data_IF_130327916676
#
_entry.id   IF_130327916676
#
_cell.length_a   1.000
_cell.length_b   1.000
_cell.length_c   1.000
_cell.angle_alpha   90.00
_cell.angle_beta   90.00
_cell.angle_gamma   90.00
#
_symmetry.space_group_name_H-M   'P 1'
#
loop_
_entity.id
_entity.type
_entity.pdbx_description
1 polymer ?
#
# COMPACT_ATOMS: atom_id res chain seq x y z
N UNK A 1 8.58 5.86 -24.21
CA UNK A 1 7.15 5.45 -23.68
C UNK A 1 6.99 6.06 -22.47
N UNK A 2 6.55 7.60 -22.36
CA UNK A 2 5.99 7.86 -21.13
C UNK A 2 5.22 7.31 -20.98
N UNK A 3 5.20 6.49 -19.56
CA UNK A 3 4.25 5.57 -18.36
C UNK A 3 3.08 7.28 -18.11
N UNK A 4 2.18 5.80 -17.91
CA UNK A 4 0.85 6.39 -17.39
C UNK A 4 1.06 6.96 -15.99
N UNK A 5 0.74 8.70 -15.42
CA UNK A 5 1.45 8.91 -14.76
C UNK A 5 0.92 8.52 -13.22
N UNK A 6 0.01 7.54 -13.12
CA UNK A 6 -1.04 6.89 -11.54
C UNK A 6 -0.30 5.57 -11.52
N UNK A 7 0.40 4.79 -12.79
CA UNK A 7 1.20 3.64 -12.71
C UNK A 7 2.54 4.19 -12.08
N UNK A 8 3.06 5.20 -12.80
CA UNK A 8 4.55 5.41 -11.72
C UNK A 8 4.56 5.49 -10.58
N UNK A 9 3.25 6.52 -10.08
CA UNK A 9 3.26 6.83 -8.55
C UNK A 9 2.91 5.72 -8.08
N UNK A 10 1.80 4.60 -8.07
CA UNK A 10 2.04 3.29 -7.67
C UNK A 10 3.01 2.44 -7.69
N UNK A 11 3.87 2.59 -8.57
CA UNK A 11 4.83 1.42 -8.42
C UNK A 11 6.27 3.00 -7.44
N UNK A 12 5.62 3.66 -7.59
CA UNK A 12 6.72 4.39 -6.42
C UNK A 12 6.63 4.24 -5.35
N UNK A 13 4.64 4.17 -4.81
CA UNK A 13 3.97 3.30 -3.63
C UNK A 13 4.55 2.21 -2.69
N UNK A 14 4.45 1.50 -3.90
CA UNK A 14 5.03 -0.29 -3.91
C UNK A 14 6.52 -0.27 -3.57
N UNK A 15 7.56 0.29 -4.07
CA UNK A 15 8.89 0.50 -3.41
C UNK A 15 8.97 0.75 -2.63
N UNK A 16 8.27 2.61 -1.91
CA UNK A 16 8.97 3.16 -1.31
C UNK A 16 7.93 2.20 0.09
N UNK A 17 7.02 1.97 0.40
CA UNK A 17 6.26 0.95 1.15
C UNK A 17 6.73 -0.46 1.30
N UNK A 18 7.06 -1.11 0.94
CA UNK A 18 7.94 -2.22 0.73
C UNK A 18 9.02 -1.43 1.67
N UNK A 19 10.02 -1.26 1.35
CA UNK A 19 11.54 -0.33 1.83
C UNK A 19 11.21 0.28 3.36
N UNK A 20 9.75 0.73 3.91
CA UNK A 20 9.63 1.56 4.87
C UNK A 20 9.18 0.33 6.19
N UNK A 21 8.49 -0.97 5.32
CA UNK A 21 7.73 -1.77 6.80
C UNK A 21 9.28 -2.65 6.44
N UNK A 22 10.33 -2.87 5.69
CA UNK A 22 11.50 -3.76 6.05
C UNK A 22 12.40 -2.70 7.19
N UNK A 23 12.27 -1.32 6.77
CA UNK A 23 13.26 -0.93 7.52
C UNK A 23 11.88 -0.37 9.13
N UNK A 24 10.73 -0.59 9.45
CA UNK A 24 10.51 0.12 10.65
C UNK A 24 10.41 -1.55 11.54
N UNK A 25 10.10 -2.84 11.06
CA UNK A 25 9.34 -3.77 11.47
C UNK A 25 10.93 -4.60 11.53
N UNK A 26 11.38 -4.88 10.14
CA UNK A 26 12.31 -6.10 9.75
C UNK A 26 11.68 -6.40 8.44
N UNK A 27 12.76 -6.60 7.46
CA UNK A 27 12.35 -7.55 6.44
C UNK A 27 11.37 -8.63 6.97
N UNK A 28 10.46 -9.10 5.64
CA UNK A 28 9.40 -10.27 5.87
C UNK A 28 8.77 -10.40 4.48
N UNK A 29 8.87 -11.43 3.48
CA UNK A 29 7.57 -12.04 2.52
C UNK A 29 6.74 -11.08 2.52
N UNK A 30 5.20 -11.03 3.49
CA UNK A 30 4.67 -10.24 3.74
C UNK A 30 4.45 -8.61 3.59
N UNK A 31 5.91 -8.04 3.72
CA UNK A 31 5.56 -6.93 2.88
C UNK A 31 5.84 -6.37 2.07
N UNK A 32 6.30 -7.29 0.92
CA UNK A 32 6.78 -7.68 -0.25
C UNK A 32 4.76 -7.38 -1.10
N UNK A 33 4.13 -8.60 -0.30
CA UNK A 33 3.11 -8.48 -0.80
C UNK A 33 1.88 -7.29 -0.46
N UNK A 34 1.65 -6.93 1.00
CA UNK A 34 1.77 -5.62 1.40
C UNK A 34 1.65 -4.42 0.34
N UNK A 35 3.09 -4.24 0.06
CA UNK A 35 3.72 -3.41 -0.65
C UNK A 35 2.55 -3.21 -2.16
N UNK A 36 2.53 -4.48 -2.43
CA UNK A 36 1.79 -4.56 -4.12
C UNK A 36 0.43 -4.69 -4.01
N UNK A 37 -0.29 -5.15 -2.46
CA UNK A 37 -1.91 -4.76 -2.67
C UNK A 37 -1.94 -3.55 -2.06
N UNK A 38 -1.27 -2.72 -1.48
CA UNK A 38 -1.55 -1.30 -0.85
C UNK A 38 -1.15 -0.44 -2.69
N UNK A 39 -0.22 -0.50 -3.35
CA UNK A 39 -0.16 0.12 -4.69
C UNK A 39 -1.30 -0.44 -5.60
N UNK A 40 -1.74 -1.21 -5.73
CA UNK A 40 -3.07 -1.67 -6.76
C UNK A 40 -4.13 -0.84 -5.73
N UNK A 41 -4.47 -1.10 -4.73
CA UNK A 41 -5.29 -0.22 -4.31
C UNK A 41 -5.63 1.41 -4.41
N UNK A 42 -4.30 1.43 -4.35
CA UNK A 42 -3.96 3.29 -4.66
C UNK A 42 -3.79 3.44 -6.26
N UNK A 43 -3.40 2.89 -7.01
CA UNK A 43 -3.85 3.02 -8.69
C UNK A 43 -5.19 2.99 -8.73
N UNK A 44 -6.28 1.91 -8.07
CA UNK A 44 -7.62 2.02 -8.55
C UNK A 44 -8.40 3.28 -8.21
N UNK A 45 -7.79 3.66 -6.64
CA UNK A 45 -8.20 5.13 -6.62
C UNK A 45 -7.83 6.25 -7.28
N UNK A 46 -6.88 6.05 -7.79
CA UNK A 46 -5.94 7.54 -8.87
C UNK A 46 -7.10 7.39 -10.05
N UNK A 47 -6.77 5.90 -10.88
CA UNK A 47 -7.50 5.95 -11.99
C UNK A 47 -9.87 6.37 -11.38
N UNK A 48 -9.75 5.84 -10.04
CA UNK A 48 -11.19 6.22 -10.24
C UNK A 48 -11.65 7.67 -9.62
N UNK A 49 -10.23 8.31 -9.51
CA UNK A 49 -10.49 9.68 -8.83
C UNK A 49 -10.85 10.06 -7.88
N UNK A 50 -10.36 9.08 -6.41
CA UNK A 50 -10.92 8.76 -5.31
C UNK A 50 -9.94 9.98 -5.09
N UNK A 51 -10.35 10.92 -4.16
CA UNK A 51 -9.63 12.20 -3.11
C UNK A 51 -9.65 12.06 -1.40
N UNK A 52 -10.69 11.23 -1.06
CA UNK A 52 -11.10 11.43 0.29
C UNK A 52 -9.84 10.02 0.79
N UNK A 53 -8.96 10.79 1.58
CA UNK A 53 -8.02 9.29 1.95
C UNK A 53 -8.75 8.48 2.98
N UNK A 54 -9.56 8.84 4.11
CA UNK A 54 -10.07 8.10 4.58
C UNK A 54 -10.85 7.24 3.41
N UNK A 55 -11.48 7.61 2.47
CA UNK A 55 -11.99 5.87 1.76
C UNK A 55 -10.75 5.28 1.25
N UNK A 56 -10.29 6.20 0.85
CA UNK A 56 -8.48 5.21 0.01
C UNK A 56 -8.03 3.93 0.83
N UNK A 57 -7.84 4.71 2.21
CA UNK A 57 -7.03 3.74 3.39
C UNK A 57 -8.21 2.68 3.67
N UNK A 58 -9.94 2.78 4.07
CA UNK A 58 -11.07 1.42 4.18
C UNK A 58 -10.65 0.79 3.26
N UNK A 59 -10.68 1.22 1.60
CA UNK A 59 -10.35 0.14 0.61
C UNK A 59 -9.08 -0.49 0.58
N UNK A 60 -7.66 0.04 1.07
CA UNK A 60 -6.68 -0.29 1.28
C UNK A 60 -6.67 -1.25 2.33
N UNK A 61 -7.49 -1.56 3.44
CA UNK A 61 -7.61 -2.12 5.01
C UNK A 61 -8.30 -3.08 4.28
N UNK A 62 -9.36 -3.37 3.60
CA UNK A 62 -10.19 -4.38 3.08
C UNK A 62 -9.58 -4.86 1.58
N UNK A 63 -9.08 -4.36 1.38
CA UNK A 63 -7.71 -5.86 0.55
C UNK A 63 -6.96 -6.06 0.78
N UNK A 64 -6.06 -5.68 1.86
CA UNK A 64 -5.28 -6.35 2.81
C UNK A 64 -5.89 -7.65 3.74
N UNK A 65 -7.35 -7.37 4.29
CA UNK A 65 -7.54 -8.51 4.77
C UNK A 65 -7.56 -9.51 4.06
N UNK A 66 -7.61 -9.55 2.91
CA UNK A 66 -7.18 -10.78 1.91
C UNK A 66 -6.24 -11.99 1.87
N UNK A 67 -5.06 -11.20 2.80
CA UNK A 67 -3.66 -12.27 2.83
C UNK A 67 -3.69 -12.64 4.39
N UNK A 68 -3.02 -13.18 4.35
CA UNK A 68 -2.72 -13.24 6.16
C UNK A 68 -1.37 -13.27 6.72
N UNK A 69 -1.71 -12.48 7.77
CA UNK A 69 -0.76 -11.80 8.66
C UNK A 69 -0.14 -12.56 10.00
N UNK A 70 -0.39 -13.81 10.35
CA UNK A 70 -0.23 -14.71 11.31
C UNK A 70 0.84 -14.48 11.93
N UNK A 71 1.73 -14.52 11.06
CA UNK A 71 3.38 -14.24 11.25
C UNK A 71 3.79 -12.97 10.94
N UNK A 72 3.19 -11.89 10.72
CA UNK A 72 3.66 -10.81 10.80
C UNK A 72 3.38 -9.75 11.97
N UNK A 73 4.44 -9.24 11.86
CA UNK A 73 4.53 -7.80 13.07
C UNK A 73 3.55 -6.81 13.48
N UNK A 74 2.99 -6.76 11.80
CA UNK A 74 2.03 -5.59 12.12
C UNK A 74 0.68 -5.97 11.32
N UNK A 75 -0.39 -5.46 11.06
CA UNK A 75 -1.60 -5.79 10.69
C UNK A 75 -1.98 -5.02 9.40
N UNK A 76 -3.15 -5.05 8.74
CA UNK A 76 -3.90 -4.20 7.93
C UNK A 76 -4.02 -3.32 8.04
N UNK A 77 -4.16 -2.56 8.99
CA UNK A 77 -4.76 -0.93 9.56
C UNK A 77 -3.20 -0.24 9.61
N UNK A 78 -2.46 -1.02 10.26
CA UNK A 78 -0.72 -0.02 10.05
C UNK A 78 -0.66 -0.08 9.16
N UNK A 79 -0.34 -1.24 8.01
CA UNK A 79 0.11 -1.33 6.85
C UNK A 79 -0.35 -0.34 5.62
N UNK A 80 -1.94 -0.11 6.11
CA UNK A 80 -2.56 1.03 5.33
C UNK A 80 -2.41 2.31 5.93
N UNK A 81 -2.22 1.90 6.88
CA UNK A 81 -1.80 4.38 7.12
C UNK A 81 -0.60 4.23 6.82
N UNK A 82 0.20 3.01 6.80
CA UNK A 82 1.99 3.83 6.36
C UNK A 82 1.71 4.19 4.90
N UNK A 83 1.38 3.80 3.69
CA UNK A 83 0.66 3.72 3.03
C UNK A 83 0.20 5.24 2.66
N UNK A 84 -0.96 5.07 3.37
CA UNK A 84 -1.68 7.22 3.55
C UNK A 84 -0.44 8.21 3.50
N UNK A 85 0.15 7.33 4.63
CA UNK A 85 1.16 8.16 5.67
C UNK A 85 2.34 8.73 3.98
N UNK A 86 2.90 8.31 3.14
CA UNK A 86 3.36 8.13 1.95
C UNK A 86 3.46 8.70 1.28
N UNK A 87 1.73 8.94 0.43
CA UNK A 87 1.65 9.52 -0.08
C UNK A 87 0.74 11.13 0.06
N UNK A 88 1.04 11.47 1.40
CA UNK A 88 0.43 12.83 1.87
C UNK A 88 2.04 13.22 1.99
#
# INVERSE_FOLDING_TARGET
MVGLPNLQESEWLRITLHKWLDDEYCPEPTNFEISKIAAQSYYESLISKETDLGEILLKMVRQLETISFQQSFHGPFSSANAAIHLIT
#
